data_IF_392418187743
#
_entry.id   IF_392418187743
#
_cell.length_a   1.000
_cell.length_b   1.000
_cell.length_c   1.000
_cell.angle_alpha   90.00
_cell.angle_beta   90.00
_cell.angle_gamma   90.00
#
_symmetry.space_group_name_H-M   'P 1'
#
loop_
_entity.id
_entity.type
_entity.pdbx_description
1 polymer ?
#
# COMPACT_ATOMS: atom_id res chain seq x y z
N UNK A 1 20.55 26.51 2.33
CA UNK A 1 19.00 26.56 2.76
C UNK A 1 18.73 27.38 1.23
N UNK A 2 19.12 28.14 0.58
CA UNK A 2 18.49 28.85 -0.42
C UNK A 2 18.55 28.39 -1.77
N UNK A 3 19.72 27.31 -2.15
CA UNK A 3 19.64 26.24 -2.88
C UNK A 3 19.16 25.03 -2.81
N UNK A 4 18.45 25.00 -1.35
CA UNK A 4 17.68 24.02 -1.63
C UNK A 4 16.11 23.98 -1.86
N UNK A 5 15.78 25.26 -0.85
CA UNK A 5 14.47 25.62 -1.87
C UNK A 5 14.40 26.58 -2.95
N UNK A 6 15.35 26.83 -3.80
CA UNK A 6 15.31 26.85 -5.31
C UNK A 6 15.50 25.59 -5.96
N UNK A 7 16.10 24.32 -5.34
CA UNK A 7 15.78 23.23 -6.15
C UNK A 7 14.23 22.64 -6.17
N UNK A 8 13.67 22.77 -5.16
CA UNK A 8 12.27 22.77 -4.79
C UNK A 8 11.42 23.38 -5.53
N UNK A 9 11.47 24.85 -5.68
CA UNK A 9 10.39 25.66 -6.26
C UNK A 9 10.56 25.25 -7.73
N UNK A 10 11.91 25.22 -8.11
CA UNK A 10 12.13 24.98 -10.19
C UNK A 10 11.32 23.42 -10.24
N UNK A 11 11.62 22.58 -9.52
CA UNK A 11 10.92 20.91 -9.57
C UNK A 11 9.86 21.21 -9.88
N UNK A 12 8.70 22.17 -8.94
CA UNK A 12 7.38 22.23 -8.80
C UNK A 12 6.62 22.97 -9.84
N UNK A 13 7.40 23.97 -10.00
CA UNK A 13 7.31 24.45 -11.60
C UNK A 13 7.66 23.74 -12.74
N UNK A 14 8.40 22.81 -13.00
CA UNK A 14 8.38 22.31 -14.14
C UNK A 14 7.45 21.00 -14.37
N UNK A 15 6.45 20.84 -13.33
CA UNK A 15 5.41 19.99 -13.41
C UNK A 15 3.88 20.25 -13.95
N UNK A 16 3.93 19.87 -15.21
CA UNK A 16 3.06 20.55 -15.83
C UNK A 16 1.67 19.24 -15.79
N UNK A 17 0.99 19.50 -14.82
CA UNK A 17 -0.01 18.09 -14.43
C UNK A 17 -1.50 18.66 -15.32
N UNK A 18 -1.89 19.87 -16.13
CA UNK A 18 -2.77 19.99 -17.34
C UNK A 18 -2.51 19.10 -18.18
N UNK A 19 -1.26 18.72 -18.71
CA UNK A 19 -1.07 17.94 -19.87
C UNK A 19 -1.48 16.24 -19.35
N UNK A 20 -2.10 15.98 -18.25
CA UNK A 20 -3.40 14.82 -17.98
C UNK A 20 -4.87 15.50 -18.53
N UNK A 21 -4.70 15.41 -20.37
CA UNK A 21 -5.72 15.96 -19.93
C UNK A 21 -6.75 14.70 -20.51
N UNK A 22 -7.61 14.76 -20.41
CA UNK A 22 -8.53 13.61 -19.78
C UNK A 22 -9.00 12.85 -21.05
N UNK A 23 -8.26 11.86 -21.02
CA UNK A 23 -9.34 10.28 -21.76
C UNK A 23 -9.23 8.99 -20.84
N UNK A 24 -10.39 8.96 -20.67
CA UNK A 24 -10.67 7.68 -20.04
C UNK A 24 -10.34 6.65 -20.20
N UNK A 25 -8.85 6.09 -19.54
CA UNK A 25 -8.50 4.71 -19.37
C UNK A 25 -7.14 5.07 -19.55
N UNK A 26 -6.65 5.95 -20.27
CA UNK A 26 -4.76 6.41 -20.21
C UNK A 26 -4.25 7.05 -18.88
N UNK A 27 -4.69 7.34 -18.14
CA UNK A 27 -4.93 8.20 -17.11
C UNK A 27 -3.20 8.08 -16.30
N UNK A 28 -2.96 6.76 -15.61
CA UNK A 28 -2.25 6.12 -15.65
C UNK A 28 -0.94 5.96 -16.17
N UNK A 29 -1.09 5.16 -17.46
CA UNK A 29 0.18 5.48 -18.34
C UNK A 29 0.70 6.67 -18.96
N UNK A 30 -0.20 8.00 -18.65
CA UNK A 30 0.56 9.26 -18.84
C UNK A 30 0.85 9.75 -17.81
N UNK A 31 0.54 9.54 -16.31
CA UNK A 31 0.89 9.69 -15.14
C UNK A 31 2.69 8.61 -15.19
N UNK A 32 2.50 7.34 -15.07
CA UNK A 32 3.33 6.82 -15.46
C UNK A 32 4.68 7.26 -16.02
N UNK A 33 4.34 7.89 -17.55
CA UNK A 33 5.47 8.70 -18.84
C UNK A 33 5.92 9.65 -17.71
N UNK A 34 5.04 10.32 -17.29
CA UNK A 34 5.35 12.03 -16.76
C UNK A 34 6.29 11.30 -15.62
N UNK A 35 5.93 11.08 -14.66
CA UNK A 35 7.10 10.54 -13.63
C UNK A 35 8.11 9.86 -14.33
N UNK A 36 8.15 8.92 -14.80
CA UNK A 36 9.20 8.56 -15.74
C UNK A 36 10.19 9.68 -15.92
N UNK A 37 9.96 10.32 -16.97
CA UNK A 37 10.55 11.50 -17.82
C UNK A 37 10.91 12.50 -16.58
N UNK A 38 10.07 13.05 -15.26
CA UNK A 38 10.19 13.84 -14.29
C UNK A 38 11.10 12.85 -13.08
N UNK A 39 11.50 11.46 -13.01
CA UNK A 39 12.57 10.64 -12.68
C UNK A 39 14.21 10.86 -13.38
N UNK A 40 14.24 11.12 -14.53
CA UNK A 40 15.19 11.15 -15.66
C UNK A 40 15.75 12.27 -15.16
N UNK A 41 15.12 13.45 -15.50
CA UNK A 41 15.56 15.31 -14.98
C UNK A 41 16.09 15.27 -13.61
N UNK A 42 15.34 14.46 -12.48
CA UNK A 42 15.52 14.58 -11.10
C UNK A 42 16.92 13.69 -10.93
N UNK A 43 17.20 12.81 -11.59
CA UNK A 43 18.59 11.90 -11.29
C UNK A 43 19.68 12.92 -12.24
N UNK A 44 19.29 13.80 -13.07
CA UNK A 44 20.32 14.61 -13.92
C UNK A 44 20.89 15.98 -12.84
N UNK A 45 19.40 16.11 -12.61
CA UNK A 45 20.08 17.64 -11.51
C UNK A 45 20.20 17.26 -10.21
N UNK A 46 20.04 15.87 -9.45
CA UNK A 46 20.56 15.68 -8.10
C UNK A 46 21.95 15.40 -8.41
N UNK A 47 22.53 14.38 -9.39
CA UNK A 47 23.81 14.55 -9.85
C UNK A 47 24.84 15.69 -9.57
N UNK A 48 23.97 16.92 -10.25
CA UNK A 48 24.90 17.79 -9.59
C UNK A 48 25.08 18.80 -8.37
N UNK A 49 23.96 18.28 -7.49
CA UNK A 49 23.55 18.49 -5.90
C UNK A 49 23.90 18.22 -4.71
N UNK A 50 24.64 16.23 -5.35
CA UNK A 50 24.74 15.59 -4.48
C UNK A 50 25.69 16.06 -3.15
N UNK A 51 26.30 17.27 -3.12
CA UNK A 51 27.00 17.70 -2.33
C UNK A 51 25.57 18.08 -0.96
N UNK A 52 24.12 18.57 -1.54
CA UNK A 52 22.79 19.49 -0.63
C UNK A 52 22.67 17.82 0.01
N UNK A 53 23.29 17.20 -0.36
CA UNK A 53 22.24 15.33 0.25
C UNK A 53 23.30 14.64 1.65
N UNK A 54 24.87 15.06 0.96
CA UNK A 54 25.58 14.21 1.71
C UNK A 54 25.70 15.80 2.76
N UNK A 55 25.59 16.68 2.57
CA UNK A 55 26.28 17.93 3.84
C UNK A 55 24.93 18.20 4.73
N UNK A 56 24.09 18.66 3.69
CA UNK A 56 23.26 19.59 4.00
C UNK A 56 22.01 19.40 4.86
N UNK A 57 21.42 18.53 4.09
CA UNK A 57 20.23 17.16 4.40
C UNK A 57 20.10 15.94 5.15
N UNK A 58 21.54 15.78 5.56
CA UNK A 58 22.05 15.01 6.52
C UNK A 58 21.83 15.73 8.00
N UNK A 59 22.88 16.83 8.01
CA UNK A 59 22.34 18.10 9.07
C UNK A 59 21.50 18.71 9.42
N UNK A 60 20.51 18.86 8.70
CA UNK A 60 18.97 19.37 8.74
C UNK A 60 18.29 18.14 9.03
N UNK A 61 18.25 16.82 8.96
CA UNK A 61 17.27 15.76 9.27
C UNK A 61 15.92 16.27 7.91
N UNK A 62 16.61 16.66 6.73
CA UNK A 62 15.57 17.18 5.99
C UNK A 62 15.85 15.74 4.85
N UNK A 63 14.16 15.33 4.03
CA UNK A 63 14.20 14.60 3.38
C UNK A 63 15.39 14.46 1.86
N UNK A 64 15.75 13.77 1.58
CA UNK A 64 16.49 13.97 0.38
C UNK A 64 16.25 14.38 -0.77
N UNK A 65 16.84 14.83 -1.72
CA UNK A 65 16.31 15.55 -3.09
C UNK A 65 15.60 14.82 -4.25
N UNK A 66 15.61 13.38 -3.66
CA UNK A 66 15.11 13.05 -4.70
C UNK A 66 13.46 12.66 -3.54
N UNK A 67 13.20 12.44 -2.86
CA UNK A 67 11.52 12.28 -1.98
C UNK A 67 11.16 13.37 -1.82
N UNK A 68 12.25 15.05 -2.07
CA UNK A 68 11.78 16.01 -1.73
C UNK A 68 11.16 16.20 -3.68
N UNK A 69 12.15 15.82 -4.19
CA UNK A 69 11.37 15.82 -5.71
C UNK A 69 10.26 15.16 -6.12
N UNK A 70 9.88 13.32 -5.69
CA UNK A 70 8.70 12.93 -5.22
C UNK A 70 7.66 13.63 -5.04
N UNK A 71 7.67 14.54 -3.92
CA UNK A 71 7.01 15.23 -2.88
C UNK A 71 6.32 16.44 -3.54
N UNK A 72 7.01 17.20 -4.61
CA UNK A 72 6.88 18.17 -5.61
C UNK A 72 6.28 17.91 -6.39
N UNK A 73 6.20 16.46 -7.38
CA UNK A 73 5.39 16.18 -8.26
C UNK A 73 4.30 15.27 -7.80
N UNK A 74 4.02 14.49 -6.89
CA UNK A 74 2.99 13.95 -6.18
C UNK A 74 1.82 15.35 -5.90
N UNK A 75 2.39 15.92 -4.90
CA UNK A 75 1.81 16.89 -4.02
C UNK A 75 0.79 17.72 -5.32
N UNK A 76 1.56 18.24 -6.35
CA UNK A 76 1.04 18.83 -7.52
C UNK A 76 0.56 18.12 -8.09
N UNK A 77 0.61 17.13 -8.55
CA UNK A 77 -0.54 16.15 -9.24
C UNK A 77 -1.88 16.20 -8.56
N UNK A 78 -1.78 15.41 -7.57
CA UNK A 78 -3.38 15.55 -6.18
C UNK A 78 -3.96 16.62 -6.10
N UNK A 79 -3.07 17.78 -5.76
CA UNK A 79 -3.68 18.84 -6.12
C UNK A 79 -4.83 19.46 -7.04
N UNK A 80 -4.70 19.04 -8.24
CA UNK A 80 -5.53 18.99 -9.37
C UNK A 80 -6.37 17.81 -9.74
N UNK A 81 -6.03 16.80 -9.50
CA UNK A 81 -6.51 15.39 -10.00
C UNK A 81 -6.59 14.16 -8.59
N UNK A 82 -6.38 14.20 -7.41
CA UNK A 82 -6.21 13.73 -6.72
C UNK A 82 -7.22 12.14 -6.68
N UNK A 83 -8.60 12.86 -7.07
CA UNK A 83 -9.68 11.89 -7.09
C UNK A 83 -9.40 11.00 -7.89
N UNK A 84 -8.90 11.10 -9.35
CA UNK A 84 -9.28 10.52 -10.81
C UNK A 84 -7.93 9.86 -10.71
N UNK A 85 -6.89 10.20 -9.78
CA UNK A 85 -5.72 9.39 -10.15
C UNK A 85 -5.92 8.21 -8.77
N UNK A 86 -6.60 8.53 -7.54
CA UNK A 86 -6.38 7.41 -6.69
C UNK A 86 -7.97 6.53 -7.22
N UNK A 87 -8.88 6.64 -7.70
CA UNK A 87 -9.68 6.42 -8.32
C UNK A 87 -9.56 4.97 -9.30
N UNK A 88 -8.27 5.18 -10.07
CA UNK A 88 -7.98 5.21 -10.86
C UNK A 88 -7.10 4.04 -10.47
N UNK A 89 -6.07 4.25 -9.65
CA UNK A 89 -5.07 3.60 -8.89
C UNK A 89 -6.11 2.22 -8.36
N UNK A 90 -7.15 2.86 -7.20
CA UNK A 90 -7.70 2.23 -6.54
C UNK A 90 -8.73 0.63 -7.60
N UNK A 91 -8.57 1.08 -8.59
CA UNK A 91 -9.35 0.11 -9.82
C UNK A 91 -8.44 -0.56 -10.34
N UNK A 92 -7.78 -0.66 -10.42
CA UNK A 92 -6.63 -1.37 -11.04
C UNK A 92 -6.30 -2.11 -9.79
N UNK A 93 -5.96 -1.52 -8.44
CA UNK A 93 -6.01 -2.65 -7.39
C UNK A 93 -7.00 -3.59 -7.23
N UNK A 94 -8.29 -3.37 -7.29
CA UNK A 94 -8.91 -4.05 -7.52
C UNK A 94 -9.50 -5.38 -8.52
N UNK A 95 -8.90 -4.48 -9.79
CA UNK A 95 -8.81 -5.22 -11.16
C UNK A 95 -7.82 -6.51 -10.91
N UNK A 96 -6.80 -6.08 -9.95
CA UNK A 96 -5.34 -6.93 -10.38
C UNK A 96 -5.87 -8.24 -9.33
N UNK A 97 -7.02 -7.95 -7.60
CA UNK A 97 -7.24 -8.86 -6.88
C UNK A 97 -8.45 -9.76 -7.93
N UNK A 98 -9.17 -9.30 -8.66
CA UNK A 98 -10.44 -9.96 -9.59
C UNK A 98 -9.18 -11.50 -10.36
N UNK A 99 -8.08 -11.03 -10.31
CA UNK A 99 -7.13 -11.51 -10.84
C UNK A 99 -7.52 -10.90 -12.72
N UNK A 100 -7.53 -9.98 -13.11
CA UNK A 100 -7.65 -9.04 -14.21
C UNK A 100 -6.33 -9.00 -14.61
N UNK A 101 -5.40 -9.24 -15.66
CA UNK A 101 -4.36 -8.87 -16.19
C UNK A 101 -3.75 -7.05 -15.93
N UNK A 102 -3.46 -6.40 -15.54
CA UNK A 102 -3.07 -5.51 -14.89
C UNK A 102 -1.29 -5.20 -15.09
N UNK A 103 -1.13 -4.09 -15.87
CA UNK A 103 -0.07 -3.32 -16.22
C UNK A 103 0.58 -3.12 -14.41
N UNK A 104 1.38 -4.34 -14.25
CA UNK A 104 1.85 -3.58 -12.88
C UNK A 104 3.43 -2.83 -13.05
N UNK A 105 4.20 -2.61 -13.39
CA UNK A 105 4.93 -1.88 -13.90
C UNK A 105 4.42 -0.62 -13.94
N UNK A 106 3.16 -0.06 -14.43
CA UNK A 106 3.25 0.86 -14.53
C UNK A 106 2.01 1.33 -12.97
N UNK A 107 1.67 0.52 -12.33
CA UNK A 107 0.90 0.37 -11.17
C UNK A 107 2.39 0.59 -10.07
N UNK A 108 3.06 -0.23 -10.34
CA UNK A 108 3.99 -0.01 -9.00
C UNK A 108 5.19 1.07 -9.11
N UNK A 109 5.56 1.52 -10.22
CA UNK A 109 6.47 2.75 -10.59
C UNK A 109 5.75 3.62 -10.12
N UNK A 110 4.29 4.15 -10.09
CA UNK A 110 3.58 5.42 -10.04
C UNK A 110 3.47 4.96 -8.00
N UNK A 111 3.29 3.92 -7.14
CA UNK A 111 2.89 3.78 -6.07
C UNK A 111 4.12 4.11 -5.51
N UNK A 112 5.49 3.25 -6.20
CA UNK A 112 6.49 3.65 -5.14
C UNK A 112 7.33 5.26 -5.05
N UNK A 113 6.74 5.94 -5.97
CA UNK A 113 6.66 7.38 -6.40
C UNK A 113 6.15 7.90 -5.26
N UNK A 114 4.77 7.63 -5.39
CA UNK A 114 3.94 7.94 -4.22
C UNK A 114 4.49 7.53 -2.67
N UNK A 115 5.29 6.40 -2.21
CA UNK A 115 5.99 6.28 -1.33
C UNK A 115 6.70 6.90 -0.55
N UNK A 116 7.15 7.48 -1.77
CA UNK A 116 8.16 8.33 -1.21
C UNK A 116 8.04 9.94 -1.20
N UNK A 117 6.84 10.10 -1.47
CA UNK A 117 6.14 11.91 -1.30
C UNK A 117 5.19 11.74 -0.40
N UNK A 118 5.00 13.07 0.28
CA UNK A 118 3.89 13.47 1.62
C UNK A 118 2.53 13.08 1.28
N UNK A 119 2.07 12.41 -0.07
CA UNK A 119 0.73 11.78 -0.46
C UNK A 119 0.88 10.55 0.10
N UNK A 120 1.64 9.69 0.80
CA UNK A 120 2.02 8.34 1.02
C UNK A 120 0.76 8.01 2.07
N UNK A 121 0.75 9.24 2.59
CA UNK A 121 -0.25 8.78 4.02
C UNK A 121 -1.59 8.54 3.47
N UNK A 122 -2.07 9.75 2.69
CA UNK A 122 -3.50 9.51 2.55
C UNK A 122 -3.85 8.29 0.79
N UNK A 123 -2.71 8.30 0.10
CA UNK A 123 -3.21 6.96 -0.90
C UNK A 123 -2.91 5.88 0.35
N UNK A 124 -2.13 5.52 1.28
CA UNK A 124 -2.64 4.36 2.37
C UNK A 124 -3.51 4.41 3.09
N UNK A 125 -4.05 5.30 3.18
CA UNK A 125 -5.50 5.39 3.97
C UNK A 125 -6.58 4.87 3.30
N UNK A 126 -6.65 5.49 1.39
CA UNK A 126 -7.29 4.83 0.51
C UNK A 126 -7.39 3.57 -0.11
N UNK A 127 -5.99 3.10 -0.05
CA UNK A 127 -6.14 1.50 -0.35
C UNK A 127 -6.52 0.97 1.06
N UNK A 128 -6.26 1.09 2.14
CA UNK A 128 -6.76 0.30 3.47
C UNK A 128 -8.22 0.40 3.46
N UNK A 129 -9.01 1.68 3.60
CA UNK A 129 -10.46 2.08 2.73
C UNK A 129 -10.78 1.02 1.98
N UNK A 130 -10.56 1.10 0.71
CA UNK A 130 -10.49 0.08 -0.12
C UNK A 130 -10.64 -1.35 -0.27
N UNK A 131 -9.69 -1.71 0.63
CA UNK A 131 -9.24 -3.04 0.70
C UNK A 131 -10.21 -3.85 2.02
N UNK A 132 -10.67 -3.27 2.42
CA UNK A 132 -11.93 -3.34 3.71
C UNK A 132 -13.06 -3.46 3.08
N UNK A 133 -13.64 -2.56 2.27
CA UNK A 133 -14.68 -2.52 1.28
C UNK A 133 -14.81 -4.03 0.30
N UNK A 134 -14.25 -4.02 -0.44
CA UNK A 134 -13.74 -5.18 -1.41
C UNK A 134 -13.81 -6.53 -0.33
N UNK A 135 -13.43 -6.40 0.72
CA UNK A 135 -13.90 -8.00 0.85
C UNK A 135 -14.77 -8.55 1.97
N UNK A 136 -15.20 -7.06 2.33
CA UNK A 136 -17.05 -7.21 2.56
C UNK A 136 -17.95 -7.33 2.05
N UNK A 137 -17.72 -7.00 0.68
CA UNK A 137 -18.31 -7.84 -0.60
C UNK A 137 -18.20 -8.91 -0.99
N UNK A 138 -16.62 -9.13 -1.34
CA UNK A 138 -16.25 -10.83 -1.27
C UNK A 138 -16.98 -11.73 -0.53
N UNK A 139 -16.97 -11.52 0.90
CA UNK A 139 -17.28 -12.27 1.84
C UNK A 139 -18.96 -12.33 2.02
N UNK A 140 -19.75 -11.41 1.70
CA UNK A 140 -20.95 -11.91 1.43
C UNK A 140 -21.45 -12.58 0.32
N UNK A 141 -20.67 -12.12 -0.76
CA UNK A 141 -20.62 -13.10 -2.03
C UNK A 141 -20.12 -15.40 -1.71
N UNK A 142 -18.87 -14.77 -1.17
CA UNK A 142 -18.43 -15.89 -1.33
C UNK A 142 -19.44 -17.26 -0.29
N UNK A 143 -20.06 -16.71 1.11
CA UNK A 143 -20.61 -17.43 2.14
C UNK A 143 -21.48 -18.27 1.93
N UNK A 144 -22.06 -17.44 0.79
CA UNK A 144 -23.68 -18.70 0.36
C UNK A 144 -22.94 -19.41 -0.70
N UNK A 145 -22.05 -19.35 -1.54
CA UNK A 145 -21.47 -20.17 -2.24
C UNK A 145 -20.25 -21.25 -2.12
N UNK A 146 -19.66 -20.78 -1.01
CA UNK A 146 -18.66 -22.20 -0.73
C UNK A 146 -19.42 -23.12 0.66
N UNK A 147 -18.57 -23.93 1.10
CA UNK A 147 -19.07 -24.77 2.44
C UNK A 147 -17.92 -24.19 3.43
N UNK A 148 -17.75 -24.56 4.30
CA UNK A 148 -16.96 -23.63 5.67
C UNK A 148 -15.74 -23.59 5.10
N UNK A 149 -15.10 -25.04 5.09
CA UNK A 149 -13.38 -25.42 4.85
C UNK A 149 -12.79 -24.58 3.24
N UNK A 150 -13.74 -24.23 2.91
CA UNK A 150 -13.41 -23.65 1.14
C UNK A 150 -13.38 -22.34 1.76
N UNK A 151 -14.52 -22.05 2.05
CA UNK A 151 -14.33 -20.29 2.65
C UNK A 151 -12.99 -20.25 3.52
N UNK A 152 -12.63 -20.89 4.79
CA UNK A 152 -11.84 -20.72 5.48
C UNK A 152 -10.36 -20.85 4.72
N UNK A 153 -9.95 -21.83 3.78
CA UNK A 153 -9.12 -22.08 2.67
C UNK A 153 -8.86 -20.32 2.01
N UNK A 154 -10.21 -19.98 1.60
CA UNK A 154 -9.85 -18.88 0.47
C UNK A 154 -10.13 -17.36 1.52
N UNK A 155 -10.30 -17.27 2.99
CA UNK A 155 -9.28 -16.44 4.11
C UNK A 155 -7.82 -16.18 4.26
N UNK A 156 -7.47 -17.81 4.14
CA UNK A 156 -6.27 -17.69 4.41
C UNK A 156 -5.48 -17.51 3.21
N UNK A 157 -5.62 -17.59 1.73
CA UNK A 157 -4.86 -17.49 0.46
C UNK A 157 -5.03 -15.60 0.37
N UNK A 158 -6.19 -15.26 0.70
CA UNK A 158 -6.71 -13.77 0.43
C UNK A 158 -5.53 -13.39 1.45
N UNK A 159 -5.20 -13.78 2.54
CA UNK A 159 -4.61 -12.93 3.66
C UNK A 159 -2.81 -12.93 3.04
N UNK A 160 -2.14 -14.47 2.42
CA UNK A 160 -1.17 -14.09 1.96
C UNK A 160 -1.10 -13.65 0.97
N UNK A 161 -1.61 -13.41 -0.30
CA UNK A 161 -1.82 -12.09 -1.38
C UNK A 161 -1.63 -11.47 -0.81
N UNK A 162 -2.69 -10.52 -0.08
CA UNK A 162 -3.41 -9.32 0.22
C UNK A 162 -1.79 -8.52 0.94
N UNK A 163 -1.18 -9.58 2.08
CA UNK A 163 -0.18 -9.14 2.57
C UNK A 163 1.00 -8.90 1.71
N UNK A 164 1.53 -9.52 0.98
CA UNK A 164 2.56 -9.41 -0.34
C UNK A 164 1.86 -8.06 -1.40
N UNK A 165 0.62 -8.04 -1.18
CA UNK A 165 0.20 -6.86 -2.23
C UNK A 165 0.77 -5.31 -1.27
N UNK A 166 -0.05 -5.29 -0.17
CA UNK A 166 0.06 -4.19 0.77
C UNK A 166 2.04 -4.03 0.68
N UNK A 167 2.67 -4.94 0.93
CA UNK A 167 4.35 -4.87 0.74
C UNK A 167 4.86 -4.44 -0.62
N UNK A 168 4.24 -4.49 -1.58
CA UNK A 168 4.53 -4.20 -2.39
C UNK A 168 4.23 -2.98 -2.80
N UNK A 169 2.89 -2.66 -2.77
CA UNK A 169 2.30 -1.00 -3.47
C UNK A 169 2.61 0.30 -2.61
N UNK A 170 2.63 -0.08 -0.82
CA UNK A 170 2.72 0.82 0.41
C UNK A 170 3.95 0.78 0.90
N UNK A 171 5.36 -0.19 0.17
CA UNK A 171 6.42 -0.03 0.76
C UNK A 171 6.84 -0.30 2.22
N UNK A 172 5.83 -0.80 2.78
CA UNK A 172 5.23 -1.33 4.30
C UNK A 172 6.05 -2.69 4.91
N UNK A 173 7.04 -2.74 6.05
CA UNK A 173 7.01 -4.02 6.38
C UNK A 173 6.62 -4.62 6.54
N UNK A 174 6.96 -5.87 6.89
CA UNK A 174 6.27 -7.39 7.09
C UNK A 174 5.04 -7.36 8.05
N UNK A 175 5.75 -6.81 8.96
CA UNK A 175 5.43 -7.19 10.78
C UNK A 175 3.76 -6.23 10.34
N UNK A 176 4.18 -4.70 9.93
CA UNK A 176 3.30 -4.05 10.07
C UNK A 176 2.08 -4.60 8.78
N UNK A 177 2.48 -4.79 7.56
CA UNK A 177 1.25 -5.34 6.73
C UNK A 177 0.40 -6.52 6.59
N UNK A 178 0.84 -7.01 7.41
CA UNK A 178 0.58 -8.71 7.93
C UNK A 178 -0.75 -8.07 9.19
N UNK A 179 -0.40 -7.03 10.34
CA UNK A 179 -0.95 -6.57 10.92
C UNK A 179 -2.38 -6.14 10.34
N UNK A 180 -2.00 -5.21 9.55
CA UNK A 180 -2.71 -4.18 8.38
C UNK A 180 -3.96 -4.87 7.83
N UNK A 181 -3.63 -6.43 7.13
CA UNK A 181 -4.18 -7.01 6.50
C UNK A 181 -5.04 -8.19 7.49
N UNK A 182 -4.75 -8.49 8.26
CA UNK A 182 -5.71 -9.14 9.70
C UNK A 182 -6.56 -8.00 9.99
N UNK A 183 -6.49 -6.79 10.18
CA UNK A 183 -7.54 -5.28 10.50
C UNK A 183 -8.55 -5.44 9.36
N UNK A 184 -7.70 -5.63 7.89
CA UNK A 184 -8.82 -5.40 6.39
C UNK A 184 -9.44 -6.13 5.90
N UNK A 185 -8.62 -7.13 6.07
CA UNK A 185 -9.23 -8.32 5.13
C UNK A 185 -9.53 -9.88 6.25
N UNK A 186 -9.10 -10.14 7.36
CA UNK A 186 -9.61 -11.23 8.03
C UNK A 186 -10.55 -10.71 9.50
N UNK A 187 -10.49 -9.51 10.04
CA UNK A 187 -11.09 -9.66 11.42
C UNK A 187 -12.66 -9.09 11.34
N UNK A 188 -12.63 -7.82 10.66
CA UNK A 188 -14.14 -7.09 10.05
C UNK A 188 -14.54 -7.48 8.81
N UNK A 189 -14.14 -7.98 8.07
CA UNK A 189 -14.66 -8.48 6.63
C UNK A 189 -15.28 -9.79 6.37
N UNK A 190 -14.47 -10.76 6.44
CA UNK A 190 -14.38 -12.47 6.24
C UNK A 190 -15.12 -12.79 7.70
N UNK A 191 -14.79 -12.53 8.80
CA UNK A 191 -15.22 -13.33 9.66
C UNK A 191 -15.78 -12.65 10.34
N UNK A 192 -16.76 -11.46 10.99
CA UNK A 192 -17.91 -10.89 11.54
C UNK A 192 -18.72 -11.00 10.46
N UNK A 193 -18.96 -11.37 8.91
CA UNK A 193 -19.84 -11.48 8.34
C UNK A 193 -20.16 -13.22 8.42
N UNK A 194 -19.37 -13.72 8.64
CA UNK A 194 -19.43 -15.42 9.01
C UNK A 194 -20.20 -15.57 9.84
N UNK A 195 -19.69 -14.82 11.45
CA UNK A 195 -20.27 -15.22 12.56
C UNK A 195 -21.74 -14.41 12.31
N UNK A 196 -22.24 -13.30 11.78
CA UNK A 196 -23.55 -13.09 11.32
C UNK A 196 -24.43 -14.35 11.12
N UNK A 197 -23.68 -15.03 9.60
CA UNK A 197 -24.59 -15.45 8.21
C UNK A 197 -24.48 -16.92 9.81
N UNK A 198 -23.66 -17.70 10.53
CA UNK A 198 -23.46 -18.56 11.31
C UNK A 198 -24.97 -18.87 12.08
N UNK A 199 -25.05 -17.43 13.03
CA UNK A 199 -26.27 -16.99 14.06
C UNK A 199 -27.34 -16.79 13.40
N UNK A 200 -27.89 -16.55 12.42
CA UNK A 200 -29.06 -16.10 11.26
C UNK A 200 -29.40 -17.76 10.82
N UNK A 201 -28.54 -18.81 10.20
CA UNK A 201 -28.80 -19.78 9.81
C UNK A 201 -29.05 -21.00 11.05
N UNK A 202 -28.68 -20.43 12.35
CA UNK A 202 -28.99 -21.82 13.17
C UNK A 202 -28.05 -22.32 13.05
N UNK A 203 -26.73 -22.76 12.55
CA UNK A 203 -25.76 -23.67 11.85
C UNK A 203 -24.90 -24.00 13.16
N UNK A 204 -25.38 -25.74 13.93
CA UNK A 204 -24.59 -26.15 15.01
C UNK A 204 -23.90 -25.56 15.51
N UNK A 205 -23.30 -24.62 16.43
CA UNK A 205 -22.65 -23.67 16.39
C UNK A 205 -21.37 -24.12 17.54
N UNK A 206 -21.29 -25.60 17.95
CA UNK A 206 -19.84 -25.84 18.46
C UNK A 206 -18.99 -26.19 18.08
N UNK A 207 -18.82 -27.01 16.88
CA UNK A 207 -17.76 -27.84 16.30
C UNK A 207 -17.60 -26.88 15.17
N UNK A 208 -18.08 -26.06 14.48
CA UNK A 208 -17.76 -25.03 13.57
C UNK A 208 -17.14 -23.74 14.22
N UNK A 209 -17.67 -23.24 15.42
CA UNK A 209 -17.27 -22.45 16.17
C UNK A 209 -16.02 -22.40 16.93
N UNK A 210 -15.91 -23.73 17.02
CA UNK A 210 -14.46 -24.65 17.41
C UNK A 210 -13.26 -24.36 16.47
N UNK A 211 -13.77 -24.93 15.00
CA UNK A 211 -12.96 -25.09 13.79
C UNK A 211 -12.58 -23.60 13.70
N UNK A 212 -14.05 -22.69 13.62
CA UNK A 212 -13.22 -21.07 13.40
C UNK A 212 -12.67 -20.52 14.18
N UNK A 213 -12.57 -20.64 15.67
CA UNK A 213 -11.79 -20.43 16.64
C UNK A 213 -9.94 -20.52 16.59
N UNK A 214 -10.01 -21.62 16.14
CA UNK A 214 -8.69 -22.78 15.55
C UNK A 214 -8.01 -21.88 14.31
N UNK A 215 -8.39 -21.52 13.30
CA UNK A 215 -8.36 -21.09 12.06
C UNK A 215 -7.91 -19.64 12.66
N UNK A 216 -8.42 -18.57 13.97
CA UNK A 216 -8.62 -17.22 14.07
C UNK A 216 -6.96 -17.34 15.05
N UNK A 217 -7.01 -17.88 16.08
CA UNK A 217 -6.35 -18.57 16.59
C UNK A 217 -5.19 -18.57 16.09
N UNK A 218 -4.64 -19.82 15.14
CA UNK A 218 -3.74 -20.36 14.08
C UNK A 218 -3.36 -18.61 13.26
N UNK A 219 -4.07 -18.12 12.82
CA UNK A 219 -4.13 -17.10 11.94
C UNK A 219 -3.10 -15.48 12.97
N UNK A 220 -4.01 -15.63 13.88
CA UNK A 220 -3.52 -15.26 14.93
C UNK A 220 -1.73 -15.18 15.88
N UNK A 221 -2.18 -15.90 16.02
CA UNK A 221 -0.68 -16.94 16.42
C UNK A 221 0.49 -16.89 15.17
N UNK A 222 0.14 -17.01 14.19
CA UNK A 222 1.08 -16.73 13.11
C UNK A 222 1.55 -15.47 13.25
N UNK A 223 0.68 -14.37 12.85
CA UNK A 223 1.14 -13.02 13.60
C UNK A 223 2.00 -12.56 14.75
N UNK A 224 1.57 -13.61 15.87
CA UNK A 224 1.99 -13.21 16.95
C UNK A 224 3.85 -14.08 17.14
N UNK A 225 4.11 -15.02 16.15
CA UNK A 225 4.87 -15.54 15.83
C UNK A 225 6.09 -14.27 14.75
N UNK A 226 5.57 -13.44 14.06
CA UNK A 226 6.12 -12.73 13.15
C UNK A 226 6.34 -11.22 13.88
N UNK A 227 5.70 -10.94 15.03
CA UNK A 227 6.20 -9.53 15.82
C UNK A 227 7.28 -10.11 16.45
N UNK A 228 7.76 -11.54 17.20
CA UNK A 228 8.55 -12.13 17.55
C UNK A 228 10.11 -12.14 17.07
N UNK A 229 9.83 -12.30 15.92
CA UNK A 229 11.20 -12.42 15.23
C UNK A 229 11.69 -11.20 14.54
N UNK A 230 10.80 -10.23 14.55
CA UNK A 230 11.36 -9.04 14.09
C UNK A 230 11.91 -7.79 15.06
N UNK A 231 11.68 -8.57 16.79
CA UNK A 231 12.32 -7.50 17.48
C UNK A 231 13.56 -8.37 18.33
N UNK A 232 14.24 -9.18 17.43
CA UNK A 232 15.20 -10.16 17.93
C UNK A 232 16.93 -9.81 16.41
N UNK A 233 16.68 -8.62 16.64
CA UNK A 233 18.62 -8.36 15.91
C UNK A 233 18.65 -6.72 16.42
N UNK A 234 19.10 -6.20 17.39
CA UNK A 234 20.50 -5.59 17.44
C UNK A 234 20.04 -4.60 18.88
N UNK A 235 20.53 -5.33 19.93
CA UNK A 235 21.28 -4.79 21.16
C UNK A 235 21.74 -6.26 21.89
N UNK A 236 23.01 -6.56 21.38
CA UNK A 236 24.10 -7.00 22.06
C UNK A 236 25.68 -7.69 21.41
N UNK A 237 26.07 -6.35 21.52
CA UNK A 237 27.43 -6.48 20.86
C UNK A 237 28.25 -5.47 21.92
N UNK A 238 28.18 -5.64 23.36
CA UNK A 238 29.16 -5.25 24.40
C UNK A 238 30.25 -6.38 24.61
N UNK A 239 31.80 -5.29 24.30
CA UNK A 239 33.07 -6.10 25.17
C UNK A 239 33.80 -6.35 23.98
N UNK A 240 35.19 -5.21 24.26
CA UNK A 240 36.41 -5.66 24.27
C UNK A 240 37.10 -5.25 23.15
N UNK A 241 38.25 -4.25 23.51
CA UNK A 241 39.43 -3.53 22.93
C UNK A 241 39.22 -2.40 22.09
#
# INVERSE_FOLDING_TARGET
EEMYNGYKATLAESVCPHLMHQRDGYLLRQLAKMWSNYCIMVKCVSGFFNYLDRCFVEQRKLPCLEDTAATSFFSTVFSFFSHEVSDALLTSIRQERDGINVDMDILMGIMRGICRSEVKSFMKNAVVQDTYAYYSRKSSEWIVQYPLQDYLAKVQDCMEKETMRLMSYLCIAEGDSTELCLKVVVSAPLMQTYDSYAREKQIGGQLLLQTYKTVEDDLLARCSRLTIDSGVDNSSGSYME
#
